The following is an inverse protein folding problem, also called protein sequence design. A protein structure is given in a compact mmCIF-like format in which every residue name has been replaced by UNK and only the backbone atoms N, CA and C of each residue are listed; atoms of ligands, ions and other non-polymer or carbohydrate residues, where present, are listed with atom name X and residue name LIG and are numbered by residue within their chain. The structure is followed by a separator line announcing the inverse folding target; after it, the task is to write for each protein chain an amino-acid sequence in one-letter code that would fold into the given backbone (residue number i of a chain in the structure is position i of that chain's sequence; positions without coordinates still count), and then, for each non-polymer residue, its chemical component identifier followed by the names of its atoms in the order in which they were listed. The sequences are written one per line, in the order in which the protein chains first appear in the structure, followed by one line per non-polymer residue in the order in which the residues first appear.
data_IF_241583317426
#
_entry.id   IF_241583317426
#
_cell.length_a   1.000
_cell.length_b   1.000
_cell.length_c   1.000
_cell.angle_alpha   90.00
_cell.angle_beta   90.00
_cell.angle_gamma   90.00
#
_symmetry.space_group_name_H-M   'P 1'
#
loop_
_entity.id
_entity.type
_entity.pdbx_description
1 polymer ?
#
# COMPACT_ATOMS: atom_id res chain seq x y z
N UNK A 1 3.76 30.54 -37.18
CA UNK A 1 3.91 29.56 -36.88
C UNK A 1 2.74 28.68 -37.20
N UNK A 2 2.52 27.65 -38.20
CA UNK A 2 1.22 26.88 -38.22
C UNK A 2 1.32 25.94 -37.02
N UNK A 3 0.10 25.74 -36.69
CA UNK A 3 -0.69 24.93 -35.52
C UNK A 3 -0.26 23.55 -36.13
N UNK A 4 0.37 22.92 -34.94
CA UNK A 4 1.40 21.75 -35.08
C UNK A 4 -0.20 20.56 -35.35
N UNK A 5 -0.42 19.79 -36.56
CA UNK A 5 -1.38 19.03 -36.57
C UNK A 5 -1.52 17.77 -35.07
N UNK A 6 -2.65 17.59 -34.07
CA UNK A 6 -2.37 16.72 -33.09
C UNK A 6 -1.92 15.43 -33.83
N UNK A 7 -2.07 14.80 -34.85
CA UNK A 7 -1.00 13.44 -35.65
C UNK A 7 0.56 13.96 -35.27
N UNK A 8 1.04 15.19 -35.74
CA UNK A 8 2.50 14.83 -35.76
C UNK A 8 2.78 15.60 -34.56
N UNK A 9 2.01 15.85 -33.31
CA UNK A 9 2.56 15.77 -32.20
C UNK A 9 2.58 14.39 -31.08
N UNK A 10 2.00 13.93 -31.60
CA UNK A 10 2.07 12.22 -31.35
C UNK A 10 3.22 11.56 -31.79
N UNK A 11 3.29 12.26 -32.84
CA UNK A 11 4.43 11.56 -33.54
C UNK A 11 6.02 11.39 -33.30
N UNK A 12 6.26 13.20 -32.58
CA UNK A 12 7.08 13.83 -32.15
C UNK A 12 7.39 13.42 -30.59
N UNK A 13 6.44 13.35 -30.09
CA UNK A 13 5.99 12.59 -28.66
C UNK A 13 6.56 11.40 -29.23
N UNK A 14 6.83 10.23 -29.47
CA UNK A 14 6.88 8.83 -29.71
C UNK A 14 8.27 8.39 -29.91
N UNK A 15 8.25 9.27 -30.60
CA UNK A 15 9.93 9.50 -31.33
C UNK A 15 11.15 9.76 -29.68
N UNK A 16 10.75 10.78 -28.93
CA UNK A 16 11.38 11.51 -27.64
C UNK A 16 11.31 10.54 -27.18
N UNK A 17 10.21 9.66 -27.00
CA UNK A 17 9.68 8.88 -25.65
C UNK A 17 10.71 7.38 -26.14
N UNK A 18 10.97 7.23 -27.33
CA UNK A 18 12.11 6.40 -28.24
C UNK A 18 13.35 6.32 -27.81
N UNK A 19 14.12 7.90 -27.71
CA UNK A 19 15.07 8.11 -27.30
C UNK A 19 15.52 7.98 -26.11
N UNK A 20 14.06 7.63 -24.95
CA UNK A 20 14.72 7.90 -23.33
C UNK A 20 14.83 6.53 -23.00
N UNK A 21 16.26 6.09 -22.63
CA UNK A 21 16.45 4.66 -22.41
C UNK A 21 16.44 4.25 -20.72
N UNK A 22 16.41 5.15 -19.94
CA UNK A 22 16.61 5.28 -18.35
C UNK A 22 17.98 5.93 -17.99
N UNK A 23 18.40 5.95 -17.04
CA UNK A 23 18.93 6.63 -16.57
C UNK A 23 20.88 6.82 -17.00
N UNK A 24 21.45 7.99 -17.01
CA UNK A 24 22.54 8.45 -17.80
C UNK A 24 23.83 8.10 -16.70
N UNK A 25 24.63 7.21 -17.54
CA UNK A 25 25.88 7.33 -16.92
C UNK A 25 25.36 6.26 -15.37
N UNK A 26 25.08 5.31 -15.52
CA UNK A 26 24.67 4.43 -13.99
C UNK A 26 26.34 4.08 -13.86
N UNK A 27 26.84 4.23 -14.06
CA UNK A 27 28.15 3.48 -13.29
C UNK A 27 29.09 4.95 -12.52
N UNK A 28 28.41 6.18 -12.74
CA UNK A 28 29.06 7.48 -12.00
C UNK A 28 27.67 7.90 -11.30
N UNK A 29 26.25 7.35 -11.52
CA UNK A 29 25.48 7.83 -10.86
C UNK A 29 25.45 8.98 -9.96
N UNK A 30 26.17 8.95 -8.79
CA UNK A 30 26.70 9.46 -7.83
C UNK A 30 27.52 11.16 -7.90
N UNK A 31 27.54 11.44 -9.14
CA UNK A 31 28.07 12.29 -9.20
C UNK A 31 26.73 13.72 -9.51
N UNK A 32 27.30 14.31 -8.84
CA UNK A 32 25.76 15.83 -8.58
C UNK A 32 25.23 15.85 -9.92
N UNK A 33 26.41 16.11 -10.70
CA UNK A 33 26.10 16.80 -12.25
C UNK A 33 25.31 15.79 -13.18
N UNK A 34 25.64 14.70 -12.56
CA UNK A 34 24.91 13.37 -13.03
C UNK A 34 23.45 13.01 -13.36
N UNK A 35 23.37 13.49 -11.60
CA UNK A 35 21.68 13.25 -11.00
C UNK A 35 21.18 14.28 -11.47
N UNK A 36 21.67 15.56 -11.60
CA UNK A 36 20.86 16.39 -12.12
C UNK A 36 20.18 16.30 -13.05
N UNK A 37 21.28 15.52 -13.95
CA UNK A 37 20.73 15.32 -15.45
C UNK A 37 19.86 14.24 -15.64
N UNK A 38 19.90 13.12 -14.76
CA UNK A 38 19.10 12.17 -14.76
C UNK A 38 17.49 13.04 -14.16
N UNK A 39 17.73 13.60 -13.62
CA UNK A 39 16.30 14.16 -13.06
C UNK A 39 15.60 15.22 -13.85
N UNK A 40 16.61 15.54 -14.67
CA UNK A 40 16.10 16.59 -15.60
C UNK A 40 15.36 15.74 -16.74
N UNK A 41 16.04 14.67 -17.60
CA UNK A 41 15.56 13.91 -18.93
C UNK A 41 14.13 13.03 -18.25
N UNK A 42 14.72 12.63 -16.97
CA UNK A 42 13.61 11.93 -16.20
C UNK A 42 12.32 12.39 -15.92
N UNK A 43 12.26 13.72 -15.93
CA UNK A 43 10.84 15.02 -15.45
C UNK A 43 10.45 15.07 -16.88
N UNK A 44 11.37 15.50 -18.12
CA UNK A 44 10.59 15.33 -19.32
C UNK A 44 10.60 13.94 -19.89
N UNK A 45 10.78 13.31 -19.81
CA UNK A 45 9.99 11.95 -19.73
C UNK A 45 8.16 11.92 -19.54
N UNK A 46 8.65 11.87 -17.96
CA UNK A 46 7.22 11.58 -17.42
C UNK A 46 6.34 12.67 -18.31
N UNK A 47 6.49 13.67 -18.22
CA UNK A 47 5.71 14.82 -18.81
C UNK A 47 5.69 14.39 -20.28
N UNK A 48 6.49 14.00 -20.99
CA UNK A 48 5.97 13.54 -22.51
C UNK A 48 5.37 12.29 -22.75
N UNK A 49 5.02 11.23 -21.15
CA UNK A 49 4.60 10.28 -21.39
C UNK A 49 3.07 10.53 -20.89
N UNK A 50 2.99 11.46 -19.65
CA UNK A 50 1.66 11.99 -19.81
C UNK A 50 0.88 13.19 -20.56
N UNK A 51 1.55 13.80 -21.24
CA UNK A 51 0.77 14.17 -22.37
C UNK A 51 0.48 13.38 -23.36
N UNK A 52 0.66 12.52 -23.81
CA UNK A 52 1.24 11.58 -24.56
C UNK A 52 -0.38 10.98 -24.16
N UNK A 53 -0.62 10.56 -22.84
CA UNK A 53 -1.75 9.32 -22.42
C UNK A 53 -3.14 10.61 -22.65
N UNK A 54 -3.13 11.68 -22.31
CA UNK A 54 -3.70 12.46 -22.67
C UNK A 54 -3.88 12.82 -24.13
N UNK A 55 -3.27 12.59 -24.93
CA UNK A 55 -3.84 12.78 -26.60
C UNK A 55 -4.61 11.27 -26.59
N UNK A 56 -4.19 10.11 -26.12
CA UNK A 56 -5.19 9.15 -26.74
C UNK A 56 -6.30 9.05 -25.06
N UNK A 57 -6.63 9.33 -24.27
CA UNK A 57 -7.84 9.64 -24.04
C UNK A 57 -8.41 10.65 -24.61
N UNK A 58 -8.50 11.70 -25.05
CA UNK A 58 -9.36 12.49 -25.96
C UNK A 58 -9.42 11.71 -27.59
N UNK A 59 -8.76 10.76 -28.01
CA UNK A 59 -8.78 10.27 -29.01
C UNK A 59 -9.58 9.03 -28.88
N UNK A 60 -10.07 8.58 -27.81
CA UNK A 60 -10.25 7.21 -27.19
C UNK A 60 -9.64 6.06 -27.87
N UNK A 61 -8.33 6.05 -27.87
CA UNK A 61 -7.37 4.82 -28.46
C UNK A 61 -7.01 4.18 -26.79
N UNK A 62 -7.95 3.56 -25.93
CA UNK A 62 -7.25 2.67 -25.44
C UNK A 62 -6.44 1.97 -25.74
N UNK A 63 -6.33 1.55 -26.22
CA UNK A 63 -5.45 0.34 -26.49
C UNK A 63 -3.93 1.05 -26.21
N UNK A 64 -4.03 1.78 -27.27
CA UNK A 64 -2.22 2.28 -27.19
C UNK A 64 -1.90 2.91 -25.76
N UNK A 65 -3.38 3.15 -25.36
CA UNK A 65 -2.83 4.13 -23.71
C UNK A 65 -2.53 3.18 -22.63
N UNK A 66 -3.00 1.90 -22.11
CA UNK A 66 -2.75 0.85 -21.65
C UNK A 66 -1.34 -0.05 -22.10
N UNK A 67 -0.75 0.24 -23.22
CA UNK A 67 0.63 -0.60 -23.55
C UNK A 67 1.62 0.49 -23.37
N UNK A 68 1.11 2.08 -23.48
CA UNK A 68 1.86 3.17 -23.39
C UNK A 68 2.01 3.21 -21.25
N UNK A 69 0.92 2.99 -20.39
CA UNK A 69 0.86 3.01 -19.40
C UNK A 69 1.66 2.02 -18.58
N UNK A 70 1.22 0.69 -19.30
CA UNK A 70 2.33 -0.50 -18.54
C UNK A 70 3.93 -0.51 -19.05
N UNK A 71 4.02 0.46 -20.30
CA UNK A 71 5.79 0.28 -20.47
C UNK A 71 6.01 1.07 -19.62
N UNK A 72 5.30 2.28 -19.12
CA UNK A 72 5.81 3.27 -17.60
C UNK A 72 5.68 2.90 -16.84
N UNK A 73 5.06 2.20 -16.58
CA UNK A 73 4.84 1.55 -15.15
C UNK A 73 6.02 0.56 -14.69
N UNK A 74 6.63 -0.03 -15.64
CA UNK A 74 7.55 -0.83 -15.52
C UNK A 74 9.01 -0.08 -15.15
N UNK A 75 9.33 1.29 -15.79
CA UNK A 75 10.04 1.96 -14.96
C UNK A 75 9.95 3.06 -13.91
N UNK A 76 8.52 3.41 -13.71
CA UNK A 76 8.25 4.43 -12.64
C UNK A 76 6.90 3.75 -12.34
N UNK A 77 6.94 2.54 -11.17
CA UNK A 77 6.05 2.00 -10.46
C UNK A 77 5.56 2.91 -9.03
N UNK A 78 6.07 3.69 -8.98
CA UNK A 78 5.07 5.32 -8.27
C UNK A 78 4.94 6.01 -8.03
N UNK A 79 4.26 6.18 -9.53
CA UNK A 79 3.76 7.20 -10.15
C UNK A 79 1.98 7.01 -10.25
N UNK A 80 1.37 7.52 -8.96
CA UNK A 80 -0.38 7.37 -9.36
C UNK A 80 -1.32 7.71 -10.43
N UNK A 81 -1.12 8.88 -11.06
CA UNK A 81 -1.57 9.22 -12.22
C UNK A 81 -0.72 8.54 -13.30
N UNK A 82 -0.25 7.68 -13.31
CA UNK A 82 0.09 6.50 -14.56
C UNK A 82 -1.29 5.49 -14.30
N UNK A 83 -0.72 5.35 -13.09
CA UNK A 83 -1.79 4.26 -12.64
C UNK A 83 -3.62 4.80 -13.18
N UNK A 84 -3.88 5.54 -13.13
CA UNK A 84 -5.24 6.27 -13.22
C UNK A 84 -5.46 6.46 -14.73
N UNK A 85 -4.42 6.64 -15.45
CA UNK A 85 -4.44 6.41 -16.91
C UNK A 85 -4.65 5.04 -17.58
N UNK A 86 -4.10 4.31 -16.66
CA UNK A 86 -4.17 2.12 -17.13
C UNK A 86 -5.24 2.09 -16.86
N UNK A 87 -5.89 2.38 -15.60
CA UNK A 87 -7.16 2.13 -15.49
C UNK A 87 -8.43 2.58 -16.03
N UNK A 88 -8.03 4.12 -16.48
CA UNK A 88 -9.16 4.73 -17.98
C UNK A 88 -8.96 3.69 -18.78
N UNK A 89 -8.03 2.94 -19.13
CA UNK A 89 -7.51 2.27 -20.54
C UNK A 89 -8.36 1.32 -20.67
N UNK A 90 -8.66 0.22 -19.34
CA UNK A 90 -8.98 -0.86 -19.15
C UNK A 90 -10.53 -0.30 -19.02
N UNK A 91 -10.76 0.76 -18.52
CA UNK A 91 -12.07 0.26 -18.01
C UNK A 91 -13.13 0.96 -19.91
N UNK A 92 -12.11 1.85 -20.53
CA UNK A 92 -12.67 1.83 -21.89
C UNK A 92 -12.83 1.24 -22.49
N UNK A 93 -11.83 -0.20 -22.41
CA UNK A 93 -12.23 -1.51 -23.41
C UNK A 93 -12.64 -2.45 -22.15
N UNK A 94 -13.87 -1.42 -21.67
CA UNK A 94 -15.04 -2.68 -20.54
C UNK A 94 -14.67 -3.62 -20.34
N UNK A 95 -12.90 -3.71 -19.70
CA UNK A 95 -12.16 -4.49 -19.09
C UNK A 95 -12.49 -4.43 -17.16
N UNK A 96 -13.51 -4.05 -16.95
CA UNK A 96 -14.05 -3.71 -15.74
C UNK A 96 -13.22 -4.22 -14.78
N UNK A 97 -12.94 -5.75 -14.44
CA UNK A 97 -12.79 -6.51 -12.98
C UNK A 97 -10.67 -6.10 -13.57
N UNK A 98 -10.13 -6.30 -14.60
CA UNK A 98 -8.95 -5.88 -14.83
C UNK A 98 -8.54 -4.46 -13.98
N UNK A 99 -9.65 -3.71 -14.58
CA UNK A 99 -9.03 -2.19 -13.83
C UNK A 99 -9.46 -1.66 -12.78
N UNK A 100 -10.17 -2.74 -11.86
CA UNK A 100 -10.33 -2.94 -9.97
C UNK A 100 -9.26 -3.79 -9.49
N UNK A 101 -8.49 -4.76 -10.48
CA UNK A 101 -7.28 -5.34 -9.67
C UNK A 101 -5.83 -4.85 -9.91
N UNK A 102 -6.36 -3.64 -11.01
CA UNK A 102 -4.96 -2.88 -11.57
C UNK A 102 -4.93 -2.12 -10.28
N UNK A 103 -6.37 -1.11 -9.34
CA UNK A 103 -6.40 -0.40 -8.49
C UNK A 103 -6.17 -1.05 -7.16
N UNK A 104 -6.47 -1.84 -6.92
CA UNK A 104 -5.95 -2.55 -5.72
C UNK A 104 -4.75 -2.78 -5.58
N UNK A 105 -3.59 -3.28 -7.04
CA UNK A 105 -2.38 -3.54 -6.93
C UNK A 105 -1.52 -1.81 -6.99
N UNK A 106 -2.18 -1.01 -7.29
CA UNK A 106 -1.77 0.28 -7.27
C UNK A 106 -1.54 0.92 -5.89
N UNK A 107 -3.18 0.79 -4.82
CA UNK A 107 -3.13 1.02 -3.47
C UNK A 107 -2.00 0.32 -2.91
N UNK A 108 -1.83 -0.80 -3.02
CA UNK A 108 -1.18 -1.71 -2.50
C UNK A 108 0.38 -1.58 -2.55
N UNK A 109 0.76 -1.22 -3.53
CA UNK A 109 2.13 -0.72 -4.09
C UNK A 109 2.53 0.75 -3.28
N UNK A 110 1.94 1.56 -3.62
CA UNK A 110 2.09 3.08 -3.33
C UNK A 110 1.88 3.13 -2.08
N UNK A 111 1.28 2.44 -0.82
CA UNK A 111 1.06 2.32 -0.06
C UNK A 111 2.21 1.87 1.06
N UNK A 112 2.80 1.09 0.56
CA UNK A 112 3.82 -0.22 1.30
C UNK A 112 5.30 0.78 0.84
N UNK A 113 5.42 1.63 -0.79
CA UNK A 113 6.53 2.11 -0.76
C UNK A 113 6.62 3.27 -0.37
N UNK A 114 5.39 3.95 -0.87
CA UNK A 114 5.95 5.84 -0.30
C UNK A 114 5.24 5.49 1.20
N UNK A 115 4.43 4.87 1.67
CA UNK A 115 3.46 5.19 3.10
C UNK A 115 2.39 6.34 2.90
N UNK A 116 1.84 6.24 1.92
CA UNK A 116 0.81 7.46 1.67
C UNK A 116 -0.23 6.71 1.61
N UNK A 117 -0.82 7.43 2.68
CA UNK A 117 -2.29 6.96 3.41
C UNK A 117 -3.60 7.39 2.33
N UNK A 118 -3.40 8.42 1.23
CA UNK A 118 -4.46 9.00 0.63
C UNK A 118 -4.23 9.07 -0.73
N UNK A 119 -5.05 8.48 -1.83
CA UNK A 119 -4.58 8.46 -3.04
C UNK A 119 -6.00 8.71 -3.44
N UNK A 120 -5.92 10.68 -3.26
CA UNK A 120 -6.87 11.11 -3.67
C UNK A 120 -7.20 10.57 -5.43
N UNK A 121 -6.48 10.70 -6.52
CA UNK A 121 -6.46 10.52 -7.53
C UNK A 121 -7.11 9.00 -7.91
N UNK A 122 -6.56 8.34 -7.64
CA UNK A 122 -7.27 6.69 -7.68
C UNK A 122 -8.36 6.53 -7.38
N UNK A 123 -8.92 6.91 -5.81
CA UNK A 123 -10.17 7.14 -5.38
C UNK A 123 -11.33 7.56 -5.98
N UNK A 124 -10.59 8.97 -6.79
CA UNK A 124 -11.56 9.42 -7.78
C UNK A 124 -11.82 8.75 -9.12
N UNK A 125 -10.79 8.11 -9.65
CA UNK A 125 -11.24 7.44 -11.03
C UNK A 125 -11.89 5.40 -10.28
N UNK A 126 -11.90 5.21 -9.30
CA UNK A 126 -12.22 4.06 -8.88
C UNK A 126 -14.10 4.23 -8.71
N UNK A 127 -14.44 5.94 -7.62
CA UNK A 127 -15.49 6.03 -7.75
C UNK A 127 -16.10 5.66 -8.59
N UNK A 128 -15.39 6.86 -9.94
CA UNK A 128 -16.31 6.90 -11.67
C UNK A 128 -16.53 5.15 -12.40
N UNK A 129 -15.51 4.81 -11.94
CA UNK A 129 -15.48 3.23 -12.15
C UNK A 129 -17.18 2.61 -11.92
N UNK A 130 -17.39 2.62 -10.44
CA UNK A 130 -18.54 2.02 -9.90
C UNK A 130 -19.45 2.67 -10.32
N UNK A 131 -19.64 3.78 -10.33
CA UNK A 131 -20.51 4.47 -10.83
C UNK A 131 -21.08 4.02 -12.50
N UNK A 132 -20.23 3.75 -13.30
CA UNK A 132 -20.39 3.34 -14.15
C UNK A 132 -20.92 1.63 -14.67
N UNK A 133 -20.54 0.68 -13.58
CA UNK A 133 -20.57 -0.33 -13.54
C UNK A 133 -22.00 -0.43 -12.54
N UNK A 134 -22.65 0.50 -11.93
CA UNK A 134 -24.01 0.51 -11.58
C UNK A 134 -24.97 0.33 -12.37
N UNK A 135 -24.56 1.36 -13.77
CA UNK A 135 -25.53 1.67 -14.53
C UNK A 135 -26.25 0.47 -15.64
N UNK A 136 -25.47 -0.70 -15.83
CA UNK A 136 -25.58 -1.99 -16.98
C UNK A 136 -26.06 -3.39 -16.38
N UNK A 137 -26.08 -3.47 -15.05
CA UNK A 137 -26.59 -5.13 -14.22
C UNK A 137 -26.93 -4.77 -12.70
N UNK A 138 -28.24 -5.16 -12.88
CA UNK A 138 -28.88 -5.49 -11.24
C UNK A 138 -28.14 -6.77 -11.18
N UNK A 139 -27.34 -6.63 -9.97
CA UNK A 139 -26.18 -7.70 -9.90
C UNK A 139 -27.30 -8.04 -8.05
N UNK A 140 -27.33 -9.93 -8.91
CA UNK A 140 -28.00 -10.08 -7.57
C UNK A 140 -27.16 -10.22 -5.95
N UNK A 141 -27.75 -10.60 -5.34
CA UNK A 141 -27.08 -10.82 -3.69
C UNK A 141 -26.19 -11.83 -3.80
N UNK A 142 -25.96 -13.06 -4.45
CA UNK A 142 -25.36 -14.09 -4.61
C UNK A 142 -23.74 -13.71 -5.46
N UNK A 143 -23.84 -12.48 -6.60
CA UNK A 143 -22.50 -12.30 -6.95
C UNK A 143 -21.62 -10.65 -5.91
N UNK A 144 -22.23 -9.94 -4.96
CA UNK A 144 -22.00 -9.68 -3.98
C UNK A 144 -21.56 -10.87 -2.49
N UNK A 145 -22.09 -11.79 -2.48
CA UNK A 145 -21.34 -12.85 -1.73
C UNK A 145 -20.45 -13.64 -2.02
N UNK A 146 -20.22 -13.67 -3.95
CA UNK A 146 -18.82 -13.98 -4.12
C UNK A 146 -17.82 -12.90 -4.77
N UNK A 147 -18.09 -12.00 -4.76
CA UNK A 147 -17.15 -10.54 -4.64
C UNK A 147 -16.65 -10.52 -2.88
N UNK A 148 -17.37 -11.04 -2.21
CA UNK A 148 -16.91 -10.73 -0.71
C UNK A 148 -15.96 -12.19 -0.22
N UNK A 149 -16.37 -13.08 -0.74
CA UNK A 149 -16.03 -14.50 -0.28
C UNK A 149 -14.37 -14.33 -0.61
N UNK A 150 -13.66 -14.63 0.52
CA UNK A 150 -12.46 -14.92 0.03
C UNK A 150 -12.10 -16.49 -0.10
N UNK A 151 -11.39 -16.87 -1.29
CA UNK A 151 -10.80 -17.62 -1.07
C UNK A 151 -9.45 -18.38 -0.20
N UNK A 152 -10.01 -19.61 1.07
CA UNK A 152 -9.12 -19.65 1.99
C UNK A 152 -8.43 -18.55 3.01
N UNK A 153 -9.05 -17.81 3.49
CA UNK A 153 -8.47 -17.02 4.27
C UNK A 153 -7.49 -17.81 5.34
N UNK A 154 -6.06 -17.81 5.23
CA UNK A 154 -5.05 -18.09 6.05
C UNK A 154 -4.25 -17.08 6.82
N UNK A 155 -4.41 -16.90 7.93
CA UNK A 155 -3.74 -16.51 8.85
C UNK A 155 -4.42 -14.84 8.93
N UNK A 156 -3.57 -13.78 9.35
CA UNK A 156 -4.36 -12.62 9.76
C UNK A 156 -4.72 -11.78 8.47
N UNK A 157 -5.83 -11.06 8.59
CA UNK A 157 -5.84 -9.87 7.69
C UNK A 157 -4.97 -9.01 7.72
N UNK A 158 -4.22 -9.06 6.75
CA UNK A 158 -3.02 -7.77 6.60
C UNK A 158 -3.46 -6.84 5.56
N UNK A 159 -3.44 -5.39 6.33
CA UNK A 159 -4.07 -4.01 5.44
C UNK A 159 -2.98 -3.11 6.08
N UNK A 160 -3.52 -2.10 4.95
CA UNK A 160 -2.84 -0.83 5.63
C UNK A 160 -3.35 -0.18 6.82
N UNK A 161 -2.49 0.50 7.94
CA UNK A 161 -2.73 1.14 8.74
C UNK A 161 -4.12 1.82 8.39
N UNK A 162 -4.54 3.03 7.50
CA UNK A 162 -5.89 3.21 7.47
C UNK A 162 -7.07 2.25 7.34
N UNK A 163 -6.85 1.50 6.87
CA UNK A 163 -7.99 -0.03 6.78
C UNK A 163 -7.98 -0.58 8.09
N UNK A 164 -6.65 -0.40 8.58
CA UNK A 164 -6.78 -0.99 10.09
C UNK A 164 -7.76 -0.46 10.79
N UNK A 165 -7.48 1.18 10.64
CA UNK A 165 -8.33 1.90 11.72
C UNK A 165 -9.53 2.18 11.35
N UNK A 166 -10.50 1.68 10.52
CA UNK A 166 -11.56 1.71 9.65
C UNK A 166 -12.39 0.23 10.53
N UNK A 167 -11.49 -0.62 10.45
CA UNK A 167 -11.94 -1.82 11.20
C UNK A 167 -12.00 -1.68 12.63
N UNK A 168 -10.70 -1.18 13.47
CA UNK A 168 -10.89 -1.01 14.71
C UNK A 168 -12.41 -0.04 15.38
N UNK A 169 -12.67 1.03 14.24
CA UNK A 169 -14.09 1.67 14.74
C UNK A 169 -15.34 1.41 13.96
N UNK A 170 -14.63 -0.23 13.22
CA UNK A 170 -16.41 -1.03 13.04
C UNK A 170 -16.35 -2.05 14.35
N UNK A 171 -15.25 -2.26 14.62
CA UNK A 171 -15.05 -3.02 15.93
C UNK A 171 -15.74 -2.41 16.99
N UNK A 172 -15.41 -1.32 17.59
CA UNK A 172 -15.60 -0.38 18.77
C UNK A 172 -17.11 -0.18 19.25
N UNK A 173 -17.90 0.12 17.70
CA UNK A 173 -19.55 0.01 17.41
C UNK A 173 -19.86 -1.26 17.51
N UNK A 174 -19.43 -2.39 17.43
CA UNK A 174 -19.72 -4.08 17.57
C UNK A 174 -19.54 -4.08 18.65
N UNK A 175 -18.71 -3.64 19.73
CA UNK A 175 -18.66 -4.08 20.97
C UNK A 175 -19.04 -3.34 22.28
N UNK A 176 -20.08 -2.69 21.55
CA UNK A 176 -20.99 -1.40 22.14
C UNK A 176 -22.35 -1.84 22.29
N UNK A 177 -22.65 -3.45 21.89
CA UNK A 177 -23.92 -4.15 21.29
C UNK A 177 -23.76 -5.29 21.81
N UNK A 178 -22.45 -5.98 22.01
CA UNK A 178 -22.33 -7.45 22.23
C UNK A 178 -21.42 -7.81 23.02
N UNK A 179 -20.76 -6.90 23.75
CA UNK A 179 -20.33 -6.88 25.29
C UNK A 179 -18.62 -7.98 24.76
N UNK A 180 -18.37 -8.30 23.13
CA UNK A 180 -17.24 -8.93 23.20
C UNK A 180 -16.21 -8.06 23.34
N UNK A 181 -14.86 -8.37 24.14
CA UNK A 181 -13.50 -7.97 24.57
C UNK A 181 -12.82 -8.02 23.22
N UNK A 182 -11.97 -6.76 22.82
CA UNK A 182 -11.29 -6.62 21.21
C UNK A 182 -10.00 -6.15 22.14
N UNK A 183 -8.62 -6.63 21.71
CA UNK A 183 -7.68 -6.08 22.27
C UNK A 183 -6.90 -5.26 21.16
N UNK A 184 -6.53 -4.48 21.52
CA UNK A 184 -4.97 -3.79 19.96
C UNK A 184 -3.54 -4.09 20.94
N UNK A 185 -3.08 -4.94 20.12
CA UNK A 185 -1.41 -5.03 20.37
C UNK A 185 -0.72 -4.75 19.74
N UNK A 186 0.33 -4.03 20.05
CA UNK A 186 1.24 -3.06 19.71
C UNK A 186 2.88 -3.84 19.80
N UNK A 187 3.70 -4.51 18.80
CA UNK A 187 4.69 -4.66 19.17
C UNK A 187 5.93 -4.24 18.53
N UNK A 188 6.60 -3.25 19.17
CA UNK A 188 7.64 -2.27 19.04
C UNK A 188 9.20 -3.14 18.66
N UNK A 189 10.09 -3.13 17.69
CA UNK A 189 11.56 -3.69 17.33
C UNK A 189 12.46 -2.52 17.57
N UNK A 190 13.11 -3.44 18.75
CA UNK A 190 13.94 -2.17 19.74
C UNK A 190 15.59 -2.61 19.34
N UNK A 191 16.60 -1.79 18.98
CA UNK A 191 18.01 -2.52 19.09
C UNK A 191 18.33 -2.68 20.34
N UNK A 192 19.30 -3.15 20.95
CA UNK A 192 19.89 -3.41 22.40
C UNK A 192 20.25 -2.55 22.14
N UNK A 193 20.64 -2.49 23.90
CA UNK A 193 21.84 -0.91 23.89
C UNK A 193 23.30 -0.79 23.50
N UNK A 194 23.42 -0.48 22.83
CA UNK A 194 24.43 -0.12 22.37
C UNK A 194 24.92 1.49 22.28
N UNK A 195 26.12 1.64 23.04
CA UNK A 195 26.51 3.57 23.23
C UNK A 195 27.29 3.66 22.56
N UNK A 196 27.09 4.52 20.99
CA UNK A 196 27.47 5.69 20.39
C UNK A 196 26.66 5.90 19.07
N UNK A 197 27.56 6.69 18.46
CA UNK A 197 26.76 7.91 17.58
C UNK A 197 26.43 6.98 15.87
N UNK A 198 27.46 6.72 16.14
CA UNK A 198 27.20 5.50 14.88
C UNK A 198 26.05 4.26 14.51
N UNK A 199 26.16 3.93 15.43
CA UNK A 199 25.31 3.04 15.81
C UNK A 199 23.57 2.73 15.39
N UNK A 200 23.22 4.43 15.68
CA UNK A 200 21.98 4.80 14.98
C UNK A 200 21.51 4.11 13.74
N UNK A 201 22.26 4.00 13.21
CA UNK A 201 22.14 3.98 11.28
C UNK A 201 22.19 2.15 10.76
N UNK A 202 23.09 1.22 11.65
CA UNK A 202 23.05 -0.06 11.89
C UNK A 202 21.75 -0.77 12.20
N UNK A 203 21.69 -0.18 13.55
CA UNK A 203 19.91 -0.63 14.30
C UNK A 203 19.01 0.02 13.26
N UNK A 204 18.77 0.94 12.50
CA UNK A 204 17.69 1.28 11.55
C UNK A 204 17.54 -0.07 10.73
N UNK A 205 19.01 -0.13 10.25
CA UNK A 205 18.91 -0.89 8.99
C UNK A 205 18.54 -2.66 9.11
N UNK A 206 19.03 -2.77 10.95
CA UNK A 206 18.85 -4.03 11.06
C UNK A 206 17.00 -4.33 11.78
N UNK A 207 16.77 -3.17 11.83
CA UNK A 207 15.16 -3.25 12.37
C UNK A 207 14.64 -2.98 10.95
N UNK A 208 14.76 -2.64 10.03
CA UNK A 208 14.12 -2.72 8.37
C UNK A 208 14.10 -4.04 8.00
N UNK A 209 15.20 -4.37 7.69
CA UNK A 209 15.08 -5.38 7.69
C UNK A 209 14.66 -7.14 8.31
N UNK A 210 14.22 -7.01 9.49
CA UNK A 210 13.43 -7.50 10.12
C UNK A 210 12.19 -7.98 10.52
N UNK A 211 11.56 -6.45 9.65
CA UNK A 211 9.80 -6.26 9.42
C UNK A 211 9.59 -7.08 9.04
N UNK A 212 10.22 -7.73 7.70
CA UNK A 212 9.88 -8.34 6.49
C UNK A 212 9.70 -10.34 6.92
N UNK A 213 10.15 -10.22 8.38
CA UNK A 213 9.98 -11.57 8.44
C UNK A 213 9.19 -11.37 9.63
N UNK A 214 8.90 -10.59 10.65
CA UNK A 214 8.22 -10.60 11.64
C UNK A 214 6.36 -10.42 10.62
N UNK A 215 6.10 -10.00 9.86
CA UNK A 215 5.36 -9.87 9.07
C UNK A 215 4.70 -11.46 8.96
N UNK A 216 6.09 -12.12 8.30
CA UNK A 216 6.06 -13.43 8.05
C UNK A 216 5.73 -14.45 9.10
N UNK A 217 6.07 -13.92 10.48
CA UNK A 217 5.56 -14.66 11.54
C UNK A 217 4.28 -14.50 11.81
N UNK A 218 3.47 -13.12 12.02
CA UNK A 218 2.75 -12.81 11.98
C UNK A 218 1.51 -13.40 11.44
N UNK A 219 1.68 -13.61 10.09
CA UNK A 219 0.76 -14.60 9.43
C UNK A 219 0.39 -15.60 9.71
N UNK A 220 1.72 -16.85 10.11
CA UNK A 220 1.46 -17.95 10.39
C UNK A 220 1.02 -17.94 11.68
N UNK A 221 1.25 -17.04 12.82
CA UNK A 221 0.47 -17.03 14.08
C UNK A 221 -0.68 -16.96 14.32
N UNK A 222 -1.47 -15.65 13.50
CA UNK A 222 -2.68 -15.29 13.84
C UNK A 222 -3.61 -15.79 13.32
N UNK A 223 -4.59 -15.39 13.88
CA UNK A 223 -6.24 -16.38 13.11
C UNK A 223 -6.57 -15.47 12.15
N UNK A 224 -7.74 -15.66 11.49
CA UNK A 224 -8.07 -15.09 10.29
C UNK A 224 -9.29 -14.18 10.85
N UNK A 225 -9.62 -14.36 11.60
CA UNK A 225 -10.57 -13.04 12.52
C UNK A 225 -9.68 -11.34 12.74
N UNK A 226 -8.23 -11.98 13.29
CA UNK A 226 -7.23 -10.54 13.72
C UNK A 226 -7.22 -9.93 12.40
N UNK A 227 -7.23 -8.67 12.70
CA UNK A 227 -6.01 -7.68 11.83
C UNK A 227 -4.29 -6.99 12.17
N UNK A 228 -4.10 -6.97 10.82
CA UNK A 228 -2.61 -6.46 10.98
C UNK A 228 -2.20 -5.77 9.88
N UNK A 229 -1.72 -4.89 10.44
CA UNK A 229 -1.07 -3.42 10.06
C UNK A 229 0.29 -2.73 10.38
N UNK A 230 1.17 -2.81 9.19
CA UNK A 230 2.45 -1.53 10.13
C UNK A 230 2.28 -0.43 10.14
N UNK A 231 2.94 0.07 11.68
CA UNK A 231 2.58 1.37 12.52
C UNK A 231 3.32 2.31 12.06
N UNK A 232 4.54 1.64 11.82
CA UNK A 232 5.58 2.56 11.56
C UNK A 232 6.83 1.81 11.15
N UNK A 233 8.06 2.00 10.94
CA UNK A 233 8.98 1.22 10.49
C UNK A 233 9.77 0.25 11.40
N UNK A 234 9.41 0.51 12.97
CA UNK A 234 9.72 -0.26 13.68
C UNK A 234 8.75 -1.33 14.49
N UNK A 235 7.12 -0.78 13.99
CA UNK A 235 6.18 -1.09 14.71
C UNK A 235 4.96 -1.83 13.78
N UNK A 236 4.77 -2.93 14.42
CA UNK A 236 3.38 -3.47 13.78
C UNK A 236 2.36 -3.44 15.15
N UNK A 237 0.91 -2.80 14.45
CA UNK A 237 -0.33 -3.23 15.17
C UNK A 237 -1.26 -4.07 15.15
N UNK A 238 -1.75 -5.22 15.86
CA UNK A 238 -2.88 -6.14 15.89
C UNK A 238 -4.32 -5.77 16.25
N UNK A 239 -4.93 -6.55 15.75
CA UNK A 239 -6.30 -6.02 16.84
C UNK A 239 -6.66 -7.53 16.93
N UNK A 240 -6.90 -8.14 18.11
CA UNK A 240 -7.27 -9.30 18.54
C UNK A 240 -8.72 -9.41 18.60
N UNK A 241 -9.48 -10.27 17.69
CA UNK A 241 -10.98 -10.36 18.16
C UNK A 241 -11.71 -11.53 18.79
N UNK A 242 -12.42 -11.25 19.93
CA UNK A 242 -12.71 -11.84 21.19
C UNK A 242 -11.60 -12.48 22.02
N UNK A 243 -10.67 -11.67 22.68
CA UNK A 243 -9.79 -11.97 23.40
C UNK A 243 -9.99 -11.72 24.47
N UNK A 244 -9.43 -12.33 25.87
CA UNK A 244 -9.12 -11.67 27.06
C UNK A 244 -7.35 -11.17 27.36
N UNK A 245 -7.00 -10.33 27.81
CA UNK A 245 -5.93 -9.77 28.26
C UNK A 245 -4.81 -11.22 28.66
N UNK A 246 -5.02 -11.74 28.57
CA UNK A 246 -4.39 -13.43 29.30
C UNK A 246 -4.15 -13.95 27.84
N UNK A 247 -5.06 -14.46 27.38
CA UNK A 247 -4.78 -14.61 25.80
C UNK A 247 -4.26 -14.10 25.04
N UNK A 248 -4.22 -12.17 24.68
CA UNK A 248 -3.59 -11.38 23.96
C UNK A 248 -1.96 -11.61 24.38
N UNK A 249 -2.35 -11.66 25.68
CA UNK A 249 -0.57 -11.75 26.27
C UNK A 249 0.02 -13.40 26.04
N UNK A 250 -0.74 -14.35 25.60
CA UNK A 250 -0.25 -15.32 25.66
C UNK A 250 0.08 -15.65 23.67
N UNK A 251 -0.69 -15.07 22.96
CA UNK A 251 -0.73 -14.69 21.46
C UNK A 251 0.31 -14.41 21.39
N UNK A 252 0.94 -12.70 21.85
CA UNK A 252 2.30 -12.14 21.96
C UNK A 252 3.57 -12.76 22.17
N UNK A 253 3.23 -13.57 22.88
CA UNK A 253 4.66 -14.05 23.51
C UNK A 253 4.61 -15.66 22.73
N UNK A 254 3.60 -16.15 21.78
CA UNK A 254 3.87 -17.16 20.91
C UNK A 254 4.77 -16.52 19.79
N UNK A 255 4.06 -15.49 19.73
CA UNK A 255 5.19 -14.76 17.99
C UNK A 255 6.15 -14.11 18.33
N UNK A 256 6.49 -13.92 19.78
CA UNK A 256 7.98 -13.51 19.92
C UNK A 256 9.10 -14.68 19.95
N UNK A 257 8.50 -15.90 21.04
CA UNK A 257 9.25 -17.16 20.88
C UNK A 257 9.22 -17.79 19.22
N UNK A 258 8.28 -17.64 18.33
CA UNK A 258 8.69 -18.14 17.28
C UNK A 258 9.19 -17.57 16.18
N UNK A 259 9.23 -15.71 16.17
CA UNK A 259 9.96 -14.96 15.58
C UNK A 259 11.49 -15.34 15.62
N UNK A 260 11.86 -15.46 17.07
CA UNK A 260 13.35 -15.63 17.49
C UNK A 260 13.98 -16.99 16.97
N UNK A 261 13.10 -17.84 16.93
CA UNK A 261 13.46 -19.69 16.34
C UNK A 261 13.47 -19.64 15.03
N UNK A 262 12.73 -18.82 14.70
CA UNK A 262 13.09 -18.90 13.17
C UNK A 262 13.84 -18.01 12.39
N UNK A 263 14.08 -16.71 13.29
CA UNK A 263 14.97 -15.65 12.87
C UNK A 263 16.29 -15.28 13.69
N UNK A 264 17.04 -16.72 13.77
CA UNK A 264 17.98 -16.23 15.15
C UNK A 264 19.19 -15.54 14.55
N UNK A 265 19.18 -14.68 13.91
CA UNK A 265 20.24 -13.63 13.33
C UNK A 265 19.60 -12.33 14.14
N UNK A 266 18.16 -12.58 14.60
CA UNK A 266 17.82 -10.99 14.81
C UNK A 266 17.69 -11.75 17.03
N UNK A 267 17.87 -11.95 17.50
CA UNK A 267 17.86 -11.91 18.49
C UNK A 267 18.87 -11.10 19.67
N UNK A 268 19.66 -10.29 18.65
CA UNK A 268 19.68 -8.96 19.72
C UNK A 268 18.72 -7.76 19.24
N UNK A 269 17.62 -7.93 18.47
CA UNK A 269 16.78 -6.98 18.52
C UNK A 269 16.10 -7.37 19.96
N UNK A 270 15.54 -6.21 20.44
CA UNK A 270 14.23 -6.90 21.31
C UNK A 270 12.77 -6.50 21.01
N UNK A 271 11.24 -7.47 21.30
CA UNK A 271 10.05 -7.02 20.58
C UNK A 271 9.58 -6.46 21.85
N UNK A 272 9.50 -5.15 21.91
CA UNK A 272 8.38 -4.63 23.01
C UNK A 272 7.24 -5.17 22.93
N UNK A 273 6.22 -5.43 23.91
CA UNK A 273 4.68 -5.63 23.81
C UNK A 273 4.10 -3.94 24.71
N UNK A 274 2.95 -3.79 23.79
CA UNK A 274 1.95 -2.80 24.64
C UNK A 274 0.49 -3.55 23.96
N UNK A 275 -0.08 -4.12 24.88
CA UNK A 275 -1.46 -4.35 24.66
C UNK A 275 -2.86 -3.42 25.78
N UNK A 276 -3.97 -3.23 25.02
CA UNK A 276 -4.69 -2.69 25.27
C UNK A 276 -5.87 -2.81 24.90
N UNK A 277 -7.13 -3.12 26.03
CA UNK A 277 -8.42 -3.23 25.44
C UNK A 277 -9.09 -2.08 24.64
N UNK A 278 -9.36 -1.86 23.16
CA UNK A 278 -10.31 -1.23 22.89
C UNK A 278 -11.15 -0.45 23.51
N UNK A 279 -11.27 0.95 23.38
CA UNK A 279 -12.01 1.56 24.22
C UNK A 279 -12.98 2.70 22.90
N UNK A 280 -14.22 2.15 24.12
CA UNK A 280 -15.20 3.39 22.99
C UNK A 280 -14.68 5.10 23.27
N UNK A 281 -15.45 5.65 22.54
CA UNK A 281 -14.86 6.78 22.29
C UNK A 281 -15.23 8.31 23.47
N UNK A 282 -16.18 7.29 24.27
CA UNK A 282 -16.55 8.03 25.84
C UNK A 282 -15.51 7.84 26.84
N UNK A 283 -14.62 6.54 26.44
CA UNK A 283 -13.99 6.39 27.47
C UNK A 283 -12.05 7.49 27.42
N UNK A 284 -12.20 7.69 26.25
CA UNK A 284 -11.13 9.03 25.92
C UNK A 284 -11.17 10.16 26.12
N UNK A 285 -12.35 10.38 26.00
CA UNK A 285 -12.32 11.90 26.42
C UNK A 285 -12.45 12.34 28.03
N UNK A 286 -12.63 11.05 28.79
CA UNK A 286 -12.87 11.01 30.65
C UNK A 286 -11.35 11.42 31.15
N UNK A 287 -10.07 11.24 29.87
CA UNK A 287 -9.02 10.69 30.70
C UNK A 287 -8.58 12.24 29.99
N UNK A 288 -8.36 13.08 29.54
CA UNK A 288 -7.85 14.57 29.03
C UNK A 288 -9.16 15.78 29.77
N UNK A 289 -10.15 15.48 30.78
CA UNK A 289 -11.36 16.40 31.32
C UNK A 289 -10.91 16.15 33.03
N UNK A 290 -9.86 15.51 33.58
CA UNK A 290 -9.60 15.56 34.80
C UNK A 290 -7.86 16.31 35.11
#
# INVERSE_FOLDING_TARGET
QKPISEGETIQKLKAALALYQGDFMTKVADMHWVMMLNTYYHSLYLNCVRYLCECYVRAEKYENLEQLCSQALQQESLDEELYCYLIKALAGKNKIGSALEVYENACRTLQQQLGICELSKLKGVYDKLLRQNKSGNVQGIAQVHQDIAEQNPAGAFLCGYPVFREICRLQVRKTARFDENEYILLLTLKAGEYTGSKVSDVNLFRIRNAMPHLVETLKKSLRPGDAVAQFSDSQYVILLSACTYEGGMLVANRIISKFYQDNKIYRNLKIKINIEKVKTTENILSKYTG
#
